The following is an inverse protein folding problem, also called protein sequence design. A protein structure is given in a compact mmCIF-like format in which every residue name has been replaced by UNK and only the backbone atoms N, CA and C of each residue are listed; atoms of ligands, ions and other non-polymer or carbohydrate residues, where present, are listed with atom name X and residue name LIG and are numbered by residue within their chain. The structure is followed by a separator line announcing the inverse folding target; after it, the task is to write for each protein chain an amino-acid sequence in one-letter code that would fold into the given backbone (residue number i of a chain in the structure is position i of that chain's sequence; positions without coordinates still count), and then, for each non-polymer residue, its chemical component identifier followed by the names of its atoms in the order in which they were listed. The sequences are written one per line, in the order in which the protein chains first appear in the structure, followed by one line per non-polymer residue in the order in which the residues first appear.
data_IF_817198841473
#
_entry.id   IF_817198841473
#
_cell.length_a   1.000
_cell.length_b   1.000
_cell.length_c   1.000
_cell.angle_alpha   90.00
_cell.angle_beta   90.00
_cell.angle_gamma   90.00
#
_symmetry.space_group_name_H-M   'P 1'
#
loop_
_entity.id
_entity.type
_entity.pdbx_description
1 polymer ?
#
# COMPACT_ATOMS: atom_id res chain seq x y z
N UNK A 1 -95.65 14.84 34.27
CA UNK A 1 -93.98 14.39 34.59
C UNK A 1 -93.37 13.65 33.77
N UNK A 2 -93.95 12.23 33.47
CA UNK A 2 -93.03 10.84 33.27
C UNK A 2 -92.82 11.05 31.86
N UNK A 3 -93.38 12.35 30.93
CA UNK A 3 -92.97 12.28 29.59
C UNK A 3 -92.11 13.40 29.54
N UNK A 4 -91.87 14.39 30.25
CA UNK A 4 -90.77 15.19 30.25
C UNK A 4 -88.99 14.80 30.92
N UNK A 5 -89.13 13.78 31.84
CA UNK A 5 -88.32 12.87 32.26
C UNK A 5 -87.99 11.70 31.06
N UNK A 6 -88.52 11.33 30.31
CA UNK A 6 -87.95 10.50 29.25
C UNK A 6 -87.52 11.13 28.18
N UNK A 7 -87.93 12.71 27.77
CA UNK A 7 -87.13 13.02 26.89
C UNK A 7 -85.79 13.64 27.27
N UNK A 8 -86.16 14.26 29.00
CA UNK A 8 -84.16 14.67 29.26
C UNK A 8 -83.60 13.41 29.13
N UNK A 9 -84.14 12.04 29.54
CA UNK A 9 -83.07 11.39 29.53
C UNK A 9 -82.72 10.81 27.96
N UNK A 10 -83.29 10.70 26.97
CA UNK A 10 -83.12 10.44 25.58
C UNK A 10 -82.04 11.94 24.74
N UNK A 11 -82.03 13.03 25.80
CA UNK A 11 -80.86 14.00 25.81
C UNK A 11 -79.84 13.33 26.04
N UNK A 12 -79.66 13.02 27.10
CA UNK A 12 -78.45 12.38 27.87
C UNK A 12 -77.74 11.38 27.08
N UNK A 13 -78.76 10.61 26.77
CA UNK A 13 -78.13 9.08 26.11
C UNK A 13 -77.57 9.84 24.57
N UNK A 14 -77.86 10.55 23.65
CA UNK A 14 -78.20 11.60 22.18
C UNK A 14 -76.07 11.66 22.63
N UNK A 15 -76.18 12.73 23.90
CA UNK A 15 -75.25 13.46 24.34
C UNK A 15 -73.87 12.54 24.40
N UNK A 16 -74.26 11.82 25.23
CA UNK A 16 -73.31 10.79 25.13
C UNK A 16 -72.83 9.39 24.45
N UNK A 17 -74.18 9.45 23.19
CA UNK A 17 -73.62 8.68 22.37
C UNK A 17 -73.08 9.76 21.28
N UNK A 18 -73.11 11.13 21.01
CA UNK A 18 -72.11 12.11 19.97
C UNK A 18 -70.90 11.87 20.65
N UNK A 19 -70.52 12.51 21.99
CA UNK A 19 -68.80 12.08 22.74
C UNK A 19 -68.28 11.23 22.45
N UNK A 20 -69.18 9.61 22.58
CA UNK A 20 -68.80 8.43 22.44
C UNK A 20 -67.96 8.14 20.81
N UNK A 21 -68.66 8.36 19.70
CA UNK A 21 -68.62 8.94 18.72
C UNK A 21 -67.07 9.38 18.56
N UNK A 22 -67.27 10.39 18.51
CA UNK A 22 -65.78 11.51 18.66
C UNK A 22 -64.57 11.13 19.21
N UNK A 23 -64.68 10.60 20.21
CA UNK A 23 -63.62 9.77 20.58
C UNK A 23 -63.03 8.35 19.99
N UNK A 24 -64.31 7.11 19.84
CA UNK A 24 -63.73 6.83 18.91
C UNK A 24 -62.98 6.70 17.63
N UNK A 25 -64.04 7.97 17.38
CA UNK A 25 -62.94 9.10 15.85
C UNK A 25 -61.73 9.20 15.74
N UNK A 26 -61.66 9.70 17.15
CA UNK A 26 -59.95 10.46 17.34
C UNK A 26 -59.09 8.88 17.28
N UNK A 27 -59.72 8.19 18.51
CA UNK A 27 -58.88 6.92 18.03
C UNK A 27 -58.28 6.43 17.20
N UNK A 28 -59.43 6.22 16.33
CA UNK A 28 -59.25 5.30 14.99
C UNK A 28 -58.50 6.10 13.77
N UNK A 29 -58.73 7.21 14.18
CA UNK A 29 -57.83 8.57 13.47
C UNK A 29 -55.80 8.08 14.07
N UNK A 30 -56.09 8.78 15.50
CA UNK A 30 -54.38 8.64 15.97
C UNK A 30 -54.13 7.24 16.06
N UNK A 31 -54.45 5.82 16.03
CA UNK A 31 -53.78 4.70 15.25
C UNK A 31 -53.44 4.52 13.72
N UNK A 32 -54.74 5.58 13.19
CA UNK A 32 -54.20 5.11 11.96
C UNK A 32 -52.63 6.04 11.78
N UNK A 33 -52.89 7.01 11.91
CA UNK A 33 -51.53 8.31 11.94
C UNK A 33 -50.31 7.13 12.74
N UNK A 34 -50.14 6.81 13.81
CA UNK A 34 -49.52 5.98 14.39
C UNK A 34 -48.78 4.65 13.60
N UNK A 35 -49.33 4.24 13.02
CA UNK A 35 -49.50 2.70 11.77
C UNK A 35 -48.13 3.22 10.86
N UNK A 36 -49.03 4.74 10.33
CA UNK A 36 -48.31 5.31 9.00
C UNK A 36 -46.78 5.90 9.57
N UNK A 37 -46.77 6.29 11.01
CA UNK A 37 -45.25 7.13 11.38
C UNK A 37 -44.56 5.45 11.57
N UNK A 38 -44.77 4.68 11.92
CA UNK A 38 -44.16 3.27 12.42
C UNK A 38 -43.88 3.08 10.84
N UNK A 39 -44.59 2.97 10.08
CA UNK A 39 -43.97 2.14 8.97
C UNK A 39 -43.16 3.50 7.51
N UNK A 40 -43.20 4.64 8.25
CA UNK A 40 -42.54 5.24 7.42
C UNK A 40 -41.30 5.43 8.38
N UNK A 41 -40.92 4.86 9.35
CA UNK A 41 -40.10 4.38 10.32
C UNK A 41 -39.05 3.73 9.68
N UNK A 42 -39.79 2.05 10.06
CA UNK A 42 -39.08 1.41 9.22
C UNK A 42 -39.14 1.33 7.96
N UNK A 43 -39.62 1.80 7.43
CA UNK A 43 -38.97 2.32 5.44
C UNK A 43 -37.84 2.71 5.67
N UNK A 44 -37.51 3.97 6.64
CA UNK A 44 -36.56 4.82 6.56
C UNK A 44 -34.88 4.21 7.37
N UNK A 45 -35.12 3.17 8.31
CA UNK A 45 -34.34 2.35 8.88
C UNK A 45 -33.86 1.44 7.73
N UNK A 46 -34.76 0.78 7.22
CA UNK A 46 -34.32 -0.65 6.00
C UNK A 46 -33.52 0.34 5.02
N UNK A 47 -33.65 1.42 4.46
CA UNK A 47 -33.32 2.09 3.18
C UNK A 47 -31.93 2.78 3.63
N UNK A 48 -31.74 3.13 5.16
CA UNK A 48 -30.59 3.40 5.69
C UNK A 48 -29.41 2.25 5.93
N UNK A 49 -30.28 1.49 6.15
CA UNK A 49 -29.27 0.13 6.47
C UNK A 49 -28.89 -0.57 5.39
N UNK A 50 -29.66 -0.35 3.97
CA UNK A 50 -29.11 -0.96 3.15
C UNK A 50 -28.68 -0.21 2.09
N UNK A 51 -28.04 1.00 2.19
CA UNK A 51 -27.15 2.28 1.74
C UNK A 51 -25.76 1.76 2.35
N UNK A 52 -26.03 1.44 3.98
CA UNK A 52 -24.54 1.63 4.93
C UNK A 52 -23.74 0.12 4.10
N UNK A 53 -24.82 -0.90 3.83
CA UNK A 53 -24.37 -1.89 3.58
C UNK A 53 -23.39 -1.89 2.15
N UNK A 54 -24.16 -1.32 1.29
CA UNK A 54 -23.72 -1.48 0.06
C UNK A 54 -22.71 -0.55 0.00
N UNK A 55 -22.23 0.30 0.75
CA UNK A 55 -20.95 1.49 0.91
C UNK A 55 -20.18 0.54 1.61
N UNK A 56 -20.45 -0.36 2.60
CA UNK A 56 -19.41 -0.97 3.00
C UNK A 56 -18.98 -2.75 2.40
N UNK A 57 -19.72 -3.00 1.68
CA UNK A 57 -19.28 -3.94 0.49
C UNK A 57 -18.26 -3.23 -0.53
N UNK A 58 -19.04 -2.10 -1.31
CA UNK A 58 -18.06 -1.64 -2.00
C UNK A 58 -16.56 -1.32 -1.83
N UNK A 59 -16.35 -0.76 -0.19
CA UNK A 59 -15.41 -0.37 0.43
C UNK A 59 -14.41 -1.23 0.38
N UNK A 60 -14.73 -2.49 1.12
CA UNK A 60 -14.20 -3.54 1.64
C UNK A 60 -13.66 -4.26 0.03
N UNK A 61 -14.62 -4.31 -0.95
CA UNK A 61 -14.20 -4.60 -2.26
C UNK A 61 -13.17 -4.18 -3.03
N UNK A 62 -12.90 -2.90 -3.08
CA UNK A 62 -11.80 -1.80 -3.71
C UNK A 62 -10.80 -2.00 -2.71
N UNK A 63 -10.90 -2.39 -1.11
CA UNK A 63 -9.29 -3.19 -0.11
C UNK A 63 -8.81 -4.36 -0.82
N UNK A 64 -9.98 -5.29 -1.36
CA UNK A 64 -9.38 -6.30 -1.81
C UNK A 64 -8.85 -6.28 -2.34
N UNK A 65 -9.20 -5.99 -3.59
CA UNK A 65 -8.85 -5.62 -5.06
C UNK A 65 -7.67 -4.77 -5.03
N UNK A 66 -7.58 -3.80 -4.28
CA UNK A 66 -5.59 -3.38 -4.30
C UNK A 66 -5.19 -4.28 -3.52
N UNK A 67 -5.64 -4.98 -2.27
CA UNK A 67 -4.58 -6.16 -1.97
C UNK A 67 -3.85 -7.31 -2.98
N UNK A 68 -4.76 -7.62 -3.96
CA UNK A 68 -4.37 -8.30 -4.49
C UNK A 68 -3.64 -7.65 -6.34
N UNK A 69 -3.65 -6.56 -6.25
CA UNK A 69 -2.87 -5.97 -7.59
C UNK A 69 -1.44 -5.69 -6.94
N UNK A 70 -1.59 -5.16 -5.23
CA UNK A 70 -0.03 -5.01 -4.73
C UNK A 70 0.50 -6.50 -4.53
N UNK A 71 0.13 -7.53 -3.96
CA UNK A 71 0.27 -8.84 -4.16
C UNK A 71 0.82 -9.01 -5.42
N UNK A 72 0.15 -8.91 -6.18
CA UNK A 72 0.42 -9.76 -7.87
C UNK A 72 1.44 -8.72 -8.13
N UNK A 73 1.77 -7.62 -7.76
CA UNK A 73 3.36 -6.10 -8.33
C UNK A 73 4.40 -7.11 -7.49
N UNK A 74 4.17 -7.31 -6.58
CA UNK A 74 5.19 -7.62 -5.52
C UNK A 74 5.85 -9.34 -6.00
N UNK A 75 4.93 -10.09 -6.12
CA UNK A 75 5.07 -11.41 -7.14
C UNK A 75 6.30 -11.32 -8.72
N UNK A 76 5.44 -10.17 -9.75
CA UNK A 76 6.22 -9.93 -10.99
C UNK A 76 7.49 -9.85 -10.36
N UNK A 77 7.62 -8.97 -9.40
CA UNK A 77 9.05 -8.30 -8.76
C UNK A 77 10.15 -9.07 -8.38
N UNK A 78 9.36 -10.61 -7.35
CA UNK A 78 10.05 -11.37 -7.08
C UNK A 78 10.47 -12.51 -8.36
N UNK A 79 9.78 -12.72 -9.22
CA UNK A 79 9.88 -13.48 -10.52
C UNK A 79 10.70 -12.80 -11.50
N UNK A 80 10.99 -11.49 -11.43
CA UNK A 80 11.84 -11.09 -12.28
C UNK A 80 13.30 -10.97 -11.62
N UNK A 81 13.08 -10.88 -10.38
CA UNK A 81 14.77 -11.26 -9.58
C UNK A 81 15.12 -12.31 -9.58
N UNK A 82 14.59 -13.52 -9.65
CA UNK A 82 15.04 -15.22 -9.91
C UNK A 82 15.38 -15.31 -11.27
N UNK A 83 14.87 -14.84 -12.05
CA UNK A 83 15.05 -14.67 -13.19
C UNK A 83 16.38 -13.95 -13.52
N UNK A 84 16.59 -13.07 -12.98
CA UNK A 84 17.78 -11.89 -13.35
C UNK A 84 19.15 -12.55 -12.37
N UNK A 85 18.73 -13.31 -11.54
CA UNK A 85 19.76 -14.29 -10.84
C UNK A 85 20.20 -15.47 -11.17
N UNK A 86 18.99 -16.04 -12.06
CA UNK A 86 18.65 -17.38 -12.41
C UNK A 86 20.14 -16.97 -13.85
N UNK A 87 19.48 -16.00 -14.13
CA UNK A 87 20.61 -15.68 -16.13
C UNK A 87 22.02 -15.33 -15.45
N UNK A 88 22.01 -14.64 -14.08
CA UNK A 88 23.72 -14.64 -13.81
C UNK A 88 24.54 -15.29 -13.68
N UNK A 89 23.22 -16.46 -12.36
CA UNK A 89 24.46 -17.87 -12.09
C UNK A 89 25.03 -18.76 -13.08
N UNK A 90 23.49 -19.16 -14.30
CA UNK A 90 24.25 -19.60 -15.32
C UNK A 90 25.46 -18.99 -16.59
N UNK A 91 25.36 -17.83 -16.65
CA UNK A 91 26.46 -16.70 -16.87
C UNK A 91 27.64 -17.66 -16.45
N UNK A 92 28.07 -17.14 -15.07
CA UNK A 92 29.45 -17.41 -14.01
C UNK A 92 29.56 -19.05 -14.01
N UNK A 93 28.46 -19.73 -13.99
CA UNK A 93 28.91 -21.39 -14.54
C UNK A 93 29.52 -21.68 -15.81
N UNK A 94 28.95 -20.74 -17.01
CA UNK A 94 29.62 -20.97 -17.94
C UNK A 94 31.12 -20.25 -18.23
N UNK A 95 31.29 -19.25 -18.02
CA UNK A 95 32.66 -18.73 -17.78
C UNK A 95 33.18 -19.26 -16.89
N UNK A 96 32.96 -19.64 -15.72
CA UNK A 96 34.37 -20.75 -14.48
C UNK A 96 34.24 -22.04 -15.85
N UNK A 97 33.56 -22.52 -16.47
CA UNK A 97 33.73 -23.82 -17.25
C UNK A 97 34.68 -23.51 -18.70
N UNK A 98 34.58 -22.14 -18.98
CA UNK A 98 35.25 -21.55 -19.79
C UNK A 98 37.27 -21.31 -19.44
N UNK A 99 37.15 -20.75 -18.39
CA UNK A 99 38.13 -20.74 -17.69
C UNK A 99 38.81 -21.76 -16.96
N UNK A 100 37.87 -23.49 -16.35
CA UNK A 100 38.60 -24.43 -16.64
C UNK A 100 39.49 -25.09 -17.38
N UNK A 101 38.60 -24.91 -18.88
CA UNK A 101 39.43 -25.46 -20.16
C UNK A 101 40.28 -24.47 -20.68
N UNK A 102 40.42 -23.58 -20.13
CA UNK A 102 41.65 -22.40 -20.88
C UNK A 102 43.02 -22.67 -19.40
N UNK A 103 42.34 -22.70 -18.33
CA UNK A 103 43.37 -23.62 -17.31
C UNK A 103 44.12 -24.91 -17.54
N UNK A 104 43.58 -25.75 -18.15
CA UNK A 104 44.11 -26.97 -18.49
C UNK A 104 45.11 -26.53 -19.70
N UNK A 105 45.27 -25.76 -20.50
CA UNK A 105 46.19 -25.26 -21.71
C UNK A 105 47.02 -24.03 -21.34
N UNK A 106 47.23 -23.95 -19.77
CA UNK A 106 48.17 -22.57 -19.60
C UNK A 106 48.50 -22.79 -17.91
N UNK A 107 49.99 -23.09 -18.36
CA UNK A 107 50.53 -23.40 -16.99
C UNK A 107 50.73 -22.12 -16.18
N UNK A 108 50.68 -22.54 -15.15
CA UNK A 108 50.64 -21.06 -14.05
C UNK A 108 51.79 -19.95 -13.77
N UNK A 109 51.88 -18.91 -15.14
CA UNK A 109 52.70 -17.94 -14.94
C UNK A 109 52.55 -17.03 -13.91
N UNK A 110 53.38 -17.37 -12.45
CA UNK A 110 52.86 -16.30 -11.39
C UNK A 110 53.20 -15.01 -11.89
N UNK A 111 52.06 -14.30 -11.84
CA UNK A 111 52.04 -12.74 -11.82
C UNK A 111 52.04 -12.29 -10.58
N UNK A 112 53.36 -11.72 -10.44
CA UNK A 112 53.30 -10.81 -9.14
C UNK A 112 52.61 -9.47 -9.05
N UNK A 113 51.51 -9.33 -7.63
CA UNK A 113 50.57 -8.22 -7.82
C UNK A 113 51.56 -6.87 -8.28
N UNK A 114 50.82 -6.13 -9.13
CA UNK A 114 51.21 -5.10 -9.93
C UNK A 114 50.37 -4.35 -9.00
N UNK A 115 51.54 -3.33 -8.24
CA UNK A 115 50.04 -2.57 -7.25
C UNK A 115 50.38 -0.97 -8.61
N UNK A 116 48.88 -0.66 -8.57
CA UNK A 116 48.44 0.13 -9.60
C UNK A 116 49.14 1.31 -9.65
N UNK A 117 49.31 1.49 -11.36
CA UNK A 117 50.53 3.06 -11.76
C UNK A 117 49.87 4.04 -10.85
N UNK A 118 50.78 4.78 -10.24
CA UNK A 118 50.52 6.22 -9.31
C UNK A 118 50.06 7.02 -10.18
N UNK A 119 50.01 6.83 -11.46
CA UNK A 119 48.68 7.76 -12.14
C UNK A 119 47.36 7.79 -11.91
N UNK A 120 47.04 6.38 -12.21
CA UNK A 120 45.59 6.13 -11.82
C UNK A 120 45.00 6.07 -10.49
N UNK A 121 45.79 5.66 -9.45
CA UNK A 121 45.12 6.35 -8.28
C UNK A 121 45.54 7.58 -7.86
N UNK A 122 46.05 8.41 -8.23
CA UNK A 122 46.12 10.16 -7.74
C UNK A 122 44.37 10.48 -9.16
N UNK A 123 44.29 9.59 -10.19
CA UNK A 123 42.89 10.35 -11.00
C UNK A 123 41.88 9.44 -10.27
N UNK A 124 41.59 8.56 -9.50
CA UNK A 124 40.59 8.09 -8.88
C UNK A 124 40.45 8.67 -7.82
N UNK A 125 41.69 9.27 -6.64
CA UNK A 125 41.38 9.96 -5.78
C UNK A 125 40.83 11.32 -6.16
N UNK A 126 40.94 11.90 -6.85
CA UNK A 126 40.81 13.30 -7.59
C UNK A 126 38.78 13.07 -7.90
N UNK A 127 38.64 11.90 -9.02
CA UNK A 127 37.34 12.37 -9.06
C UNK A 127 36.44 11.76 -7.92
N UNK A 128 37.18 10.82 -7.07
CA UNK A 128 36.40 10.34 -5.66
C UNK A 128 35.66 11.83 -4.94
N UNK A 129 36.75 12.68 -4.64
CA UNK A 129 36.44 14.15 -4.16
C UNK A 129 35.53 14.55 -4.45
N UNK A 130 35.53 15.07 -6.20
CA UNK A 130 34.60 15.79 -7.04
C UNK A 130 33.46 15.26 -7.08
N UNK A 131 33.17 13.77 -6.95
CA UNK A 131 31.67 13.17 -7.17
C UNK A 131 30.96 13.36 -5.66
N UNK A 132 32.12 13.09 -4.88
CA UNK A 132 31.58 13.51 -3.00
C UNK A 132 30.88 14.94 -2.81
N UNK A 133 32.13 15.54 -3.87
CA UNK A 133 31.73 16.95 -3.23
C UNK A 133 30.29 17.59 -3.91
N UNK A 134 29.29 16.43 -5.17
CA UNK A 134 28.15 16.82 -5.51
C UNK A 134 27.31 16.74 -4.89
N UNK A 135 27.60 15.24 -4.26
CA UNK A 135 26.49 15.20 -3.26
C UNK A 135 25.48 16.24 -2.44
N UNK A 136 24.42 15.88 -2.59
CA UNK A 136 23.32 16.91 -1.51
C UNK A 136 23.76 16.95 -0.14
N UNK A 137 23.99 18.30 0.81
CA UNK A 137 24.65 18.36 2.17
C UNK A 137 23.06 17.93 3.12
N UNK A 138 22.06 17.49 2.69
CA UNK A 138 21.21 17.28 3.25
C UNK A 138 20.76 15.43 3.37
N UNK A 139 21.45 14.78 2.81
CA UNK A 139 21.63 13.74 2.61
C UNK A 139 21.17 12.93 4.20
N UNK A 140 20.58 12.29 4.73
CA UNK A 140 20.42 11.04 5.70
C UNK A 140 22.10 10.31 5.85
N UNK A 141 22.34 9.99 6.88
CA UNK A 141 23.74 9.01 7.18
C UNK A 141 23.59 7.48 6.35
N UNK A 142 22.29 6.86 6.58
CA UNK A 142 22.16 6.07 5.64
C UNK A 142 22.14 5.92 4.14
N UNK A 143 21.65 7.27 3.29
CA UNK A 143 21.67 7.93 1.69
C UNK A 143 22.80 7.95 1.64
N UNK A 144 23.65 8.51 2.48
CA UNK A 144 25.83 9.18 2.23
C UNK A 144 26.34 7.94 1.83
N UNK A 145 25.89 6.89 2.56
CA UNK A 145 26.65 5.42 2.41
C UNK A 145 26.36 4.77 1.39
N UNK A 146 25.40 4.61 0.87
CA UNK A 146 24.59 4.17 -0.47
C UNK A 146 25.22 4.63 -1.65
N UNK A 147 25.34 6.30 -1.46
CA UNK A 147 25.79 7.50 -2.99
C UNK A 147 27.25 7.18 -2.71
N UNK A 148 28.04 6.92 -1.53
CA UNK A 148 29.56 6.60 -1.59
C UNK A 148 29.61 5.27 -2.27
N UNK A 149 28.74 4.17 -1.69
CA UNK A 149 29.08 2.88 -2.47
C UNK A 149 28.87 2.87 -3.95
N UNK A 150 28.15 3.72 -4.42
CA UNK A 150 27.58 4.11 -5.82
C UNK A 150 28.87 4.29 -6.32
N UNK A 151 29.47 5.89 -5.89
CA UNK A 151 30.12 6.42 -6.46
C UNK A 151 31.70 5.33 -6.73
N UNK A 152 31.69 4.43 -5.62
CA UNK A 152 33.07 3.73 -5.62
C UNK A 152 32.85 2.57 -6.83
N UNK A 153 31.47 2.49 -7.31
CA UNK A 153 31.22 1.34 -8.07
C UNK A 153 31.10 1.69 -9.30
N UNK A 154 30.94 3.34 -9.80
CA UNK A 154 31.34 4.21 -11.05
C UNK A 154 32.95 4.28 -10.94
N UNK A 155 33.64 4.19 -10.20
CA UNK A 155 34.87 4.53 -10.56
C UNK A 155 36.02 3.13 -11.03
N UNK A 156 35.09 2.20 -9.95
CA UNK A 156 35.56 0.49 -10.62
C UNK A 156 35.48 0.38 -12.36
N UNK A 157 34.65 0.67 -12.59
CA UNK A 157 33.58 0.57 -14.16
C UNK A 157 34.65 1.72 -14.75
N UNK A 158 34.66 3.15 -14.46
CA UNK A 158 35.61 3.95 -15.56
C UNK A 158 37.16 3.51 -15.68
N UNK A 159 37.66 3.61 -14.22
CA UNK A 159 39.05 2.69 -14.32
C UNK A 159 39.53 1.11 -14.48
N UNK A 160 38.42 0.27 -14.31
CA UNK A 160 38.60 -1.07 -14.73
C UNK A 160 39.46 -1.53 -13.63
N UNK A 161 38.88 -0.80 -12.83
CA UNK A 161 40.07 -1.58 -11.34
C UNK A 161 38.60 -2.05 -10.18
N UNK A 162 39.05 -3.25 -9.24
CA UNK A 162 37.96 -3.57 -8.59
C UNK A 162 37.56 -2.84 -7.84
N UNK A 163 36.36 -2.83 -6.96
CA UNK A 163 35.65 -1.87 -5.56
C UNK A 163 36.44 -1.73 -4.67
N UNK A 164 37.16 -3.02 -4.60
CA UNK A 164 37.69 -3.12 -2.99
C UNK A 164 39.34 -2.28 -3.27
N UNK A 165 40.16 -2.13 -4.54
CA UNK A 165 40.80 -1.60 -4.81
C UNK A 165 40.95 0.19 -4.99
N UNK A 166 39.52 0.41 -5.47
CA UNK A 166 38.89 1.42 -5.19
C UNK A 166 38.52 2.16 -3.82
N UNK A 167 38.29 0.79 -3.09
CA UNK A 167 38.27 1.66 -1.22
C UNK A 167 39.74 2.17 -1.15
N UNK A 168 40.35 1.08 -1.09
CA UNK A 168 41.98 0.95 -0.67
C UNK A 168 42.60 2.77 -1.00
N UNK A 169 42.46 2.37 -2.74
CA UNK A 169 42.89 4.22 -3.08
C UNK A 169 42.18 5.25 -2.03
N UNK A 170 41.32 5.36 -1.91
CA UNK A 170 40.28 6.59 -1.21
C UNK A 170 40.24 6.62 0.07
N UNK A 171 40.94 5.29 0.72
CA UNK A 171 40.98 5.13 1.92
C UNK A 171 39.00 5.01 3.23
N UNK A 172 38.22 4.56 2.12
CA UNK A 172 37.08 4.71 2.51
C UNK A 172 37.06 3.38 3.17
N UNK A 173 37.06 2.85 4.53
CA UNK A 173 36.26 1.46 5.17
C UNK A 173 35.36 1.86 5.69
N UNK A 174 34.66 0.55 4.87
CA UNK A 174 33.13 0.12 4.94
C UNK A 174 32.86 0.22 6.80
#
# INVERSE_FOLDING_TARGET
MKKNAIKLLAVIVLVAAIIGISVIKSNISAKRTAEKITLLKEEYFRTRDSVILEQLDDTTRIYVDSIQNLESFYLSQIDSLNEYFANKESLLVAELNKQKTNKANTSPQKTKKQISKPSVSSNVKSDFNDLTKRLPGDLTSYEKRVSIDEIIIELSKKYKISPDEVRQIVGHKS
#
